data_IF_545778189419
#
_entry.id   IF_545778189419
#
_cell.length_a   1.000
_cell.length_b   1.000
_cell.length_c   1.000
_cell.angle_alpha   90.00
_cell.angle_beta   90.00
_cell.angle_gamma   90.00
#
_symmetry.space_group_name_H-M   'P 1'
#
loop_
_entity.id
_entity.type
_entity.pdbx_description
1 polymer ?
#
# COMPACT_ATOMS: atom_id res chain seq x y z
N UNK A 1 1.65 -21.62 3.42
CA UNK A 1 1.77 -20.43 4.10
C UNK A 1 1.25 -20.50 5.40
N UNK A 2 2.53 -20.28 6.02
CA UNK A 2 2.51 -20.03 7.54
C UNK A 2 1.53 -18.74 8.15
N UNK A 3 1.26 -18.92 9.22
CA UNK A 3 0.42 -18.26 9.98
C UNK A 3 0.72 -17.12 10.23
N UNK A 4 1.85 -16.66 10.84
CA UNK A 4 2.63 -15.36 10.71
C UNK A 4 2.85 -14.31 8.75
N UNK A 5 2.89 -15.32 8.57
CA UNK A 5 2.21 -14.93 6.32
C UNK A 5 1.30 -14.45 6.44
N UNK A 6 -0.04 -14.79 6.96
CA UNK A 6 -1.38 -14.59 6.95
C UNK A 6 -1.25 -13.48 7.68
N UNK A 7 -1.07 -13.31 8.91
CA UNK A 7 -0.81 -12.00 9.97
C UNK A 7 0.05 -10.80 9.27
N UNK A 8 0.85 -11.23 8.27
CA UNK A 8 1.34 -9.99 7.75
C UNK A 8 1.07 -9.48 6.65
N UNK A 9 -0.11 -10.26 5.98
CA UNK A 9 -0.39 -9.88 4.83
C UNK A 9 -1.78 -9.34 5.36
N UNK A 10 -2.54 -9.55 5.77
CA UNK A 10 -3.68 -8.95 6.57
C UNK A 10 -2.96 -7.33 6.98
N UNK A 11 -2.09 -7.54 7.93
CA UNK A 11 -1.37 -6.04 8.66
C UNK A 11 -1.05 -5.19 7.19
N UNK A 12 -0.20 -5.59 5.88
CA UNK A 12 -0.16 -4.62 4.96
C UNK A 12 -1.29 -4.58 4.02
N UNK A 13 -2.33 -5.73 3.68
CA UNK A 13 -3.70 -5.16 3.40
C UNK A 13 -4.52 -3.67 4.36
N UNK A 14 -4.24 -3.77 5.89
CA UNK A 14 -5.14 -2.25 6.31
C UNK A 14 -3.88 -1.29 6.33
N UNK A 15 -2.70 -1.41 6.60
CA UNK A 15 -1.69 -0.34 6.21
C UNK A 15 -2.20 0.16 5.18
N UNK A 16 -2.02 -0.36 3.85
CA UNK A 16 -2.30 -0.01 2.72
C UNK A 16 -3.39 1.31 2.60
N UNK A 17 -4.62 0.08 2.86
CA UNK A 17 -5.81 1.05 3.01
C UNK A 17 -6.14 2.54 4.07
N UNK A 18 -5.52 2.28 4.95
CA UNK A 18 -4.93 3.36 6.07
C UNK A 18 -4.38 4.74 5.39
N UNK A 19 -3.67 4.28 4.64
CA UNK A 19 -2.55 5.32 3.34
C UNK A 19 -3.65 5.77 2.41
N UNK A 20 -4.28 4.74 1.48
CA UNK A 20 -4.90 5.16 0.73
C UNK A 20 -5.97 6.29 1.24
N UNK A 21 -7.07 5.51 2.67
CA UNK A 21 -7.83 6.85 3.27
C UNK A 21 -7.27 7.98 3.47
N UNK A 22 -6.03 7.95 4.20
CA UNK A 22 -5.10 9.20 4.57
C UNK A 22 -5.31 10.12 3.11
N UNK A 23 -4.77 9.53 2.04
CA UNK A 23 -4.62 10.25 0.81
C UNK A 23 -6.01 11.09 0.35
N UNK A 24 -6.59 10.21 0.35
CA UNK A 24 -8.40 11.14 0.36
C UNK A 24 -8.96 11.95 1.09
N UNK A 25 -9.00 11.60 2.71
CA UNK A 25 -8.56 12.66 3.20
C UNK A 25 -8.15 13.80 3.07
N UNK A 26 -7.00 13.99 2.82
CA UNK A 26 -6.56 14.62 3.05
C UNK A 26 -6.68 16.05 0.98
N UNK A 27 -7.13 15.12 0.64
CA UNK A 27 -7.13 15.51 -1.01
C UNK A 27 -9.02 16.19 -0.46
N UNK A 28 -9.87 15.74 0.34
CA UNK A 28 -10.93 15.99 0.19
C UNK A 28 -11.20 17.14 1.05
N UNK A 29 -10.46 17.49 2.28
CA UNK A 29 -10.92 18.15 3.07
C UNK A 29 -10.45 19.82 2.85
N UNK A 30 -11.33 20.99 2.70
CA UNK A 30 -10.66 22.34 2.32
C UNK A 30 -10.50 22.84 3.21
N UNK A 31 -9.03 23.66 3.34
CA UNK A 31 -8.77 24.29 4.33
C UNK A 31 -9.56 25.74 4.61
N UNK A 32 -10.33 26.17 4.06
CA UNK A 32 -11.09 27.09 4.94
C UNK A 32 -12.18 26.89 5.55
N UNK A 33 -12.01 25.43 5.62
CA UNK A 33 -13.58 24.67 6.34
C UNK A 33 -12.87 24.30 8.23
N UNK A 34 -11.75 24.32 7.75
CA UNK A 34 -11.02 24.02 9.20
C UNK A 34 -10.24 24.86 9.86
N UNK A 35 -9.46 26.07 9.03
CA UNK A 35 -8.72 27.18 9.56
C UNK A 35 -9.91 28.03 10.53
N UNK A 36 -11.10 27.97 10.59
CA UNK A 36 -12.19 28.33 11.57
C UNK A 36 -12.59 27.79 12.92
N UNK A 37 -11.74 26.48 12.36
CA UNK A 37 -12.07 25.18 13.92
C UNK A 37 -10.87 25.38 14.92
N UNK A 38 -9.69 25.92 13.84
CA UNK A 38 -8.09 25.48 14.76
C UNK A 38 -8.08 26.46 15.21
N UNK A 39 -8.83 27.58 15.83
CA UNK A 39 -8.87 28.26 16.68
C UNK A 39 -9.40 27.95 18.40
N UNK A 40 -10.21 26.79 18.10
CA UNK A 40 -10.75 26.30 19.34
C UNK A 40 -10.50 24.78 19.10
N UNK A 41 -10.05 24.25 18.63
CA UNK A 41 -9.85 22.13 18.07
C UNK A 41 -7.90 21.77 18.00
N UNK A 42 -7.45 21.82 18.75
CA UNK A 42 -6.34 21.04 18.58
C UNK A 42 -6.05 20.09 17.24
N UNK A 43 -7.15 19.39 17.37
CA UNK A 43 -7.16 18.62 16.18
C UNK A 43 -7.29 18.99 14.78
N UNK A 44 -8.25 20.07 14.50
CA UNK A 44 -7.85 21.01 13.75
C UNK A 44 -7.10 22.02 13.40
N UNK A 45 -5.70 22.19 14.72
CA UNK A 45 -4.54 22.56 14.32
C UNK A 45 -4.11 21.65 13.53
N UNK A 46 -4.03 20.60 14.25
CA UNK A 46 -3.03 19.41 13.52
C UNK A 46 -2.87 19.10 11.88
N UNK A 47 -4.70 19.40 11.65
CA UNK A 47 -5.39 18.88 10.23
C UNK A 47 -4.80 19.96 9.81
N UNK A 48 -4.65 21.56 10.35
CA UNK A 48 -4.02 22.61 8.94
C UNK A 48 -3.26 22.51 8.80
N UNK A 49 -1.97 22.16 10.06
CA UNK A 49 -0.69 21.72 9.61
C UNK A 49 -0.24 20.91 8.49
N UNK A 50 -1.24 19.71 8.60
CA UNK A 50 -0.82 18.72 7.71
C UNK A 50 -1.40 19.12 6.27
N UNK A 51 -2.52 19.92 6.05
CA UNK A 51 -2.65 20.80 4.87
C UNK A 51 -1.96 22.04 4.24
N UNK A 52 -0.98 22.62 5.30
CA UNK A 52 0.01 23.79 4.79
C UNK A 52 1.65 22.63 4.50
N UNK A 53 2.14 21.59 4.45
CA UNK A 53 2.24 20.69 4.11
C UNK A 53 2.08 19.33 3.06
N UNK A 54 0.66 19.67 2.69
CA UNK A 54 -0.03 18.92 1.73
C UNK A 54 1.07 18.02 1.14
N UNK A 55 2.43 18.52 -0.24
CA UNK A 55 2.93 17.92 -0.65
C UNK A 55 3.89 16.85 -0.58
N UNK A 56 4.46 17.06 0.97
CA UNK A 56 4.97 16.14 1.66
C UNK A 56 4.25 15.12 3.02
N UNK A 57 2.87 15.16 3.30
CA UNK A 57 2.07 14.48 3.24
C UNK A 57 1.51 13.24 2.49
N UNK A 58 1.42 13.62 1.35
CA UNK A 58 0.77 13.44 0.02
C UNK A 58 1.89 12.77 -0.10
N UNK A 59 3.44 12.89 -0.55
CA UNK A 59 4.67 11.98 -0.49
C UNK A 59 4.90 10.97 0.15
N UNK A 60 4.28 11.09 1.78
CA UNK A 60 4.41 9.97 2.36
C UNK A 60 3.46 9.30 2.73
N UNK A 61 2.27 9.84 2.05
CA UNK A 61 1.34 8.60 1.79
C UNK A 61 1.46 7.74 0.52
N UNK A 62 2.13 8.62 -0.60
CA UNK A 62 2.43 7.39 -1.85
C UNK A 62 3.38 6.76 -1.03
N UNK A 63 4.97 6.80 -0.43
CA UNK A 63 5.70 6.37 -0.21
C UNK A 63 5.27 4.45 0.89
N UNK A 64 4.29 5.07 1.83
CA UNK A 64 3.84 4.01 2.39
C UNK A 64 2.87 2.88 1.21
N UNK A 65 2.34 3.07 0.97
CA UNK A 65 1.80 2.28 -0.32
C UNK A 65 2.74 1.71 -0.98
N UNK A 66 3.50 2.49 -1.88
CA UNK A 66 4.49 1.87 -2.32
C UNK A 66 5.13 0.74 -1.39
N UNK A 67 5.69 0.61 -0.19
CA UNK A 67 6.19 -0.21 0.32
C UNK A 67 5.53 -1.15 1.11
N UNK A 68 3.93 -0.56 1.21
CA UNK A 68 2.79 -1.83 1.53
C UNK A 68 2.57 -2.83 0.40
N UNK A 69 2.71 -2.34 -0.99
CA UNK A 69 2.43 -3.32 -2.25
C UNK A 69 3.59 -4.14 -2.41
N UNK A 70 5.09 -3.48 -2.35
CA UNK A 70 6.13 -3.84 -2.90
C UNK A 70 6.06 -5.45 -1.64
N UNK A 71 5.88 -4.90 -0.21
CA UNK A 71 6.34 -5.89 0.54
C UNK A 71 4.70 -7.23 0.86
N UNK A 72 3.95 -6.55 0.28
CA UNK A 72 2.37 -7.58 0.00
C UNK A 72 2.98 -8.63 -1.35
N UNK A 73 3.56 -7.89 -2.19
CA UNK A 73 4.22 -8.82 -3.64
C UNK A 73 4.96 -9.70 -2.91
N UNK A 74 6.33 -9.01 -2.09
CA UNK A 74 7.07 -10.17 -1.80
C UNK A 74 6.88 -11.29 -1.02
N UNK A 75 5.30 -10.69 -0.10
CA UNK A 75 5.43 -12.11 0.86
C UNK A 75 3.69 -12.67 -0.14
N UNK A 76 3.32 -12.53 -0.76
CA UNK A 76 2.66 -12.85 -1.71
C UNK A 76 3.69 -14.17 -2.72
N UNK A 77 4.65 -13.55 -3.64
CA UNK A 77 5.25 -14.58 -4.46
C UNK A 77 5.66 -15.98 -4.18
N UNK A 78 5.75 -16.30 -2.80
CA UNK A 78 5.46 -17.70 -2.56
C UNK A 78 4.69 -18.88 -3.11
N UNK A 79 3.15 -18.04 -3.10
CA UNK A 79 2.14 -18.12 -3.27
C UNK A 79 1.44 -18.30 -4.23
N UNK A 80 1.61 -17.20 -5.21
CA UNK A 80 1.67 -17.17 -6.75
C UNK A 80 2.94 -18.18 -7.18
N UNK A 81 4.41 -18.17 -6.75
CA UNK A 81 4.96 -19.42 -7.57
C UNK A 81 4.24 -20.47 -6.91
N UNK A 82 3.68 -21.22 -5.77
CA UNK A 82 3.03 -22.17 -6.21
C UNK A 82 1.73 -22.67 -7.17
N UNK A 83 1.04 -21.38 -6.90
CA UNK A 83 -0.47 -21.69 -7.83
C UNK A 83 0.07 -21.34 -9.46
N UNK A 84 1.37 -21.38 -9.32
CA UNK A 84 1.62 -21.27 -11.27
C UNK A 84 2.53 -22.10 -11.26
N UNK A 85 3.32 -23.26 -10.10
CA UNK A 85 3.78 -24.36 -10.30
C UNK A 85 3.41 -25.65 -11.22
N UNK A 86 2.17 -25.38 -11.48
CA UNK A 86 1.20 -26.58 -12.64
C UNK A 86 1.45 -25.77 -14.00
N UNK A 87 1.51 -24.10 -14.38
CA UNK A 87 1.40 -23.84 -15.28
C UNK A 87 2.88 -23.62 -15.99
N UNK A 88 3.91 -23.25 -14.45
CA UNK A 88 5.57 -23.84 -15.27
C UNK A 88 5.89 -24.72 -15.96
N UNK A 89 5.71 -25.69 -15.03
CA UNK A 89 5.71 -27.26 -15.55
C UNK A 89 5.08 -27.67 -17.10
N UNK A 90 3.56 -27.21 -16.90
CA UNK A 90 2.84 -27.19 -18.20
C UNK A 90 4.12 -26.85 -20.08
N UNK A 91 4.52 -25.88 -19.07
CA UNK A 91 5.32 -24.24 -20.15
C UNK A 91 6.71 -25.08 -20.24
N UNK A 92 7.38 -25.73 -19.35
CA UNK A 92 8.62 -26.12 -19.86
C UNK A 92 10.18 -24.85 -19.72
N UNK A 93 9.23 -23.13 -18.87
CA UNK A 93 9.95 -22.20 -18.72
C UNK A 93 11.14 -22.57 -17.75
N UNK A 94 12.67 -22.13 -18.52
CA UNK A 94 13.49 -21.75 -17.26
C UNK A 94 12.85 -21.20 -15.84
N UNK A 95 13.60 -21.64 -14.36
CA UNK A 95 13.28 -21.34 -13.65
C UNK A 95 13.67 -20.17 -13.31
N UNK A 96 14.81 -19.65 -14.01
CA UNK A 96 15.35 -18.09 -13.68
C UNK A 96 14.22 -17.09 -14.26
N UNK A 97 13.41 -17.06 -15.02
CA UNK A 97 12.08 -16.43 -15.19
C UNK A 97 10.99 -16.74 -14.84
N UNK A 98 10.91 -17.10 -13.77
CA UNK A 98 9.54 -17.73 -13.23
C UNK A 98 9.38 -16.68 -12.13
N UNK A 99 10.93 -16.63 -11.57
CA UNK A 99 10.18 -15.39 -10.15
C UNK A 99 9.84 -13.83 -10.42
N UNK A 100 10.80 -13.38 -11.49
CA UNK A 100 10.26 -11.72 -11.96
C UNK A 100 9.14 -11.59 -12.82
N UNK A 101 8.58 -12.63 -13.44
CA UNK A 101 7.12 -12.81 -14.65
C UNK A 101 6.42 -13.05 -12.97
N UNK A 102 6.37 -13.52 -11.88
CA UNK A 102 5.30 -13.65 -10.76
C UNK A 102 5.20 -12.50 -10.06
N UNK A 103 6.35 -11.90 -9.75
CA UNK A 103 6.16 -10.22 -9.45
C UNK A 103 5.84 -9.64 -9.88
N UNK A 104 6.36 -9.18 -11.40
CA UNK A 104 5.72 -8.82 -12.05
C UNK A 104 3.81 -8.74 -12.17
N UNK A 105 3.72 -9.80 -12.38
CA UNK A 105 2.13 -10.17 -12.57
C UNK A 105 1.39 -9.96 -10.84
N UNK A 106 2.08 -10.02 -10.06
CA UNK A 106 1.45 -9.78 -8.34
C UNK A 106 1.45 -8.60 -8.68
N UNK A 107 2.04 -7.66 -9.00
CA UNK A 107 1.99 -6.07 -9.06
C UNK A 107 1.37 -5.28 -9.86
N UNK A 108 0.79 -6.11 -10.90
CA UNK A 108 0.13 -5.47 -11.80
C UNK A 108 -1.47 -5.80 -11.47
N UNK A 109 -2.19 -6.64 -10.63
CA UNK A 109 -3.10 -6.72 -9.48
C UNK A 109 -3.32 -6.64 -8.65
N UNK A 110 -2.79 -5.83 -7.92
CA UNK A 110 -2.91 -4.83 -6.81
C UNK A 110 -2.26 -3.57 -7.03
#
# INVERSE_FOLDING_TARGET
MSVLQLLLAAVLILANGFFVGAEFALVSVRRSQIEPLAADSARARRVLHGLEHLPKMMAAAQFGITLCSLTLGAVAEPTVAHLLEPLFTAVHLSEGLVHPLGYVIALLLV
#
